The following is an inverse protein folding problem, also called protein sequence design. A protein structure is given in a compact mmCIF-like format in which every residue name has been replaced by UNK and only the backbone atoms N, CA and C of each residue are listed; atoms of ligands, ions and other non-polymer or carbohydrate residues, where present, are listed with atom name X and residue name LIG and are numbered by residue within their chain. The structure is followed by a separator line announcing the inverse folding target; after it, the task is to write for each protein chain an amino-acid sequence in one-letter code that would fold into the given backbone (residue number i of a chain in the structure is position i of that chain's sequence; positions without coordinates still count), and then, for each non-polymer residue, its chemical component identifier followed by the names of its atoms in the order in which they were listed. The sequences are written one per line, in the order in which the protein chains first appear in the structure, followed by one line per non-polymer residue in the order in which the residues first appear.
data_IF_839117690917
#
_entry.id   IF_839117690917
#
_cell.length_a   1.000
_cell.length_b   1.000
_cell.length_c   1.000
_cell.angle_alpha   90.00
_cell.angle_beta   90.00
_cell.angle_gamma   90.00
#
_symmetry.space_group_name_H-M   'P 1'
#
loop_
_entity.id
_entity.type
_entity.pdbx_description
1 polymer ?
#
# COMPACT_ATOMS: atom_id res chain seq x y z
N UNK A 1 -1.11 -2.56 -24.21
CA UNK A 1 0.10 -3.14 -24.34
C UNK A 1 0.90 -2.60 -22.95
N UNK A 2 1.71 -2.81 -22.44
CA UNK A 2 2.20 -2.79 -21.15
C UNK A 2 3.33 -4.31 -20.31
N UNK A 3 2.74 -5.15 -21.75
CA UNK A 3 3.71 -6.56 -20.64
C UNK A 3 4.99 -6.50 -20.43
N UNK A 4 5.21 -6.31 -19.53
CA UNK A 4 6.83 -6.07 -18.84
C UNK A 4 7.48 -7.73 -18.46
N UNK A 5 6.75 -8.74 -18.52
CA UNK A 5 7.35 -10.40 -18.78
C UNK A 5 6.19 -11.86 -19.04
N UNK A 6 6.89 -12.13 -19.68
CA UNK A 6 6.14 -13.46 -19.75
C UNK A 6 7.15 -14.76 -19.65
N UNK A 7 6.14 -15.58 -19.74
CA UNK A 7 7.17 -16.76 -19.22
C UNK A 7 5.91 -18.18 -20.09
N UNK A 8 6.78 -18.42 -20.80
CA UNK A 8 5.31 -19.76 -21.68
C UNK A 8 5.79 -21.05 -21.21
N UNK A 9 5.18 -22.15 -21.40
CA UNK A 9 5.10 -23.50 -21.28
C UNK A 9 4.08 -24.43 -21.80
N UNK A 10 5.20 -25.44 -22.43
CA UNK A 10 4.15 -26.60 -23.25
C UNK A 10 4.97 -27.61 -23.10
N UNK A 11 4.14 -28.78 -22.54
CA UNK A 11 4.09 -30.26 -22.71
C UNK A 11 3.30 -30.85 -23.18
N UNK A 12 3.11 -31.92 -23.36
CA UNK A 12 1.53 -33.03 -24.04
C UNK A 12 1.09 -33.13 -23.49
N UNK A 13 0.94 -32.53 -21.94
CA UNK A 13 0.45 -33.47 -20.84
C UNK A 13 0.03 -32.14 -19.85
N UNK A 14 0.62 -30.84 -20.17
CA UNK A 14 0.20 -29.60 -19.29
C UNK A 14 -0.47 -28.81 -20.68
N UNK A 15 -0.55 -28.83 -22.11
CA UNK A 15 -1.03 -28.31 -23.13
C UNK A 15 0.18 -27.14 -23.34
N UNK A 16 -0.67 -25.43 -23.42
CA UNK A 16 -0.02 -24.31 -23.92
C UNK A 16 -0.33 -23.65 -22.29
N UNK A 17 0.81 -23.61 -21.49
CA UNK A 17 0.75 -22.37 -20.82
C UNK A 17 1.30 -21.11 -20.68
N UNK A 18 1.18 -20.02 -20.20
CA UNK A 18 1.62 -18.64 -20.24
C UNK A 18 0.99 -18.32 -18.71
N UNK A 19 2.30 -17.44 -18.01
CA UNK A 19 2.63 -16.30 -16.76
C UNK A 19 3.12 -15.07 -17.76
N UNK A 20 1.94 -14.00 -17.72
CA UNK A 20 2.13 -12.77 -18.19
C UNK A 20 2.40 -11.64 -16.96
N UNK A 21 3.17 -10.54 -16.94
CA UNK A 21 2.90 -9.66 -16.11
C UNK A 21 2.46 -8.08 -16.89
N UNK A 22 2.04 -7.38 -16.03
CA UNK A 22 1.65 -5.97 -16.71
C UNK A 22 2.24 -5.08 -15.65
N UNK A 23 2.05 -4.11 -15.80
CA UNK A 23 2.36 -2.50 -14.91
C UNK A 23 2.02 -1.21 -15.63
N UNK A 24 0.97 -0.85 -14.95
CA UNK A 24 0.21 0.27 -15.61
C UNK A 24 0.15 1.71 -14.12
N UNK A 25 0.50 2.67 -13.98
CA UNK A 25 0.57 3.81 -13.13
C UNK A 25 1.11 2.92 -11.82
N UNK A 26 2.13 2.41 -11.52
CA UNK A 26 2.67 1.80 -10.79
C UNK A 26 1.92 0.49 -9.83
N UNK A 27 1.17 0.23 -10.85
CA UNK A 27 -0.08 -1.03 -10.31
C UNK A 27 0.79 -2.66 -11.21
N UNK A 28 1.00 -3.74 -11.10
CA UNK A 28 1.33 -4.42 -11.54
C UNK A 28 0.31 -5.81 -11.25
N UNK A 29 -0.01 -6.02 -12.32
CA UNK A 29 -0.87 -7.31 -12.23
C UNK A 29 -0.12 -8.92 -13.20
N UNK A 30 -0.50 -9.78 -12.33
CA UNK A 30 -0.07 -11.06 -12.93
C UNK A 30 -0.91 -12.45 -13.27
N UNK A 31 -1.08 -12.50 -14.56
CA UNK A 31 -1.86 -13.22 -15.11
C UNK A 31 -1.65 -14.63 -15.19
N UNK A 32 -2.04 -15.99 -14.66
CA UNK A 32 -1.55 -17.39 -15.21
C UNK A 32 -2.73 -18.26 -15.65
N UNK A 33 -2.38 -18.49 -17.40
CA UNK A 33 -3.04 -19.47 -18.11
C UNK A 33 -2.90 -20.60 -18.29
N UNK A 34 -3.26 -21.49 -18.08
CA UNK A 34 -3.13 -23.34 -18.00
C UNK A 34 -3.75 -23.59 -19.35
N UNK A 35 -3.48 -24.03 -20.06
CA UNK A 35 -4.13 -25.30 -20.85
C UNK A 35 -4.36 -24.60 -21.99
N UNK A 36 -4.35 -23.30 -22.30
CA UNK A 36 -5.22 -22.88 -23.40
C UNK A 36 -4.79 -22.71 -24.68
N UNK A 37 -5.40 -22.89 -25.64
CA UNK A 37 -5.03 -22.94 -26.89
C UNK A 37 -4.59 -21.26 -27.57
N UNK A 38 -5.36 -20.39 -27.17
CA UNK A 38 -5.59 -18.99 -26.78
C UNK A 38 -4.46 -18.18 -25.78
N UNK A 39 -3.96 -18.80 -25.20
CA UNK A 39 -3.01 -18.40 -23.88
C UNK A 39 -2.81 -16.93 -23.84
N UNK A 40 -2.44 -16.66 -25.24
CA UNK A 40 -2.37 -14.90 -24.99
C UNK A 40 -3.04 -13.64 -25.13
N UNK A 41 -4.26 -14.38 -26.10
CA UNK A 41 -5.39 -13.49 -25.56
C UNK A 41 -5.84 -13.19 -24.51
N UNK A 42 -6.05 -14.96 -23.55
CA UNK A 42 -6.46 -15.04 -22.23
C UNK A 42 -5.69 -14.27 -21.49
N UNK A 43 -4.41 -14.23 -21.29
CA UNK A 43 -3.88 -13.40 -20.44
C UNK A 43 -4.15 -11.98 -20.64
N UNK A 44 -3.98 -11.54 -22.02
CA UNK A 44 -4.31 -9.72 -22.05
C UNK A 44 -5.80 -9.69 -21.95
N UNK A 45 -6.80 -10.78 -22.21
CA UNK A 45 -8.11 -10.44 -21.08
C UNK A 45 -8.28 -9.90 -19.43
N UNK A 46 -7.27 -11.43 -18.99
CA UNK A 46 -7.25 -11.16 -17.69
C UNK A 46 -6.21 -10.24 -17.02
N UNK A 47 -5.38 -9.77 -17.85
CA UNK A 47 -4.55 -8.20 -17.15
C UNK A 47 -5.61 -7.17 -17.82
N UNK A 48 -5.96 -6.83 -18.69
CA UNK A 48 -7.39 -5.97 -18.38
C UNK A 48 -8.47 -5.50 -17.68
N UNK A 49 -8.90 -7.02 -17.21
CA UNK A 49 -9.81 -6.87 -16.49
C UNK A 49 -8.93 -6.27 -15.01
N UNK A 50 -7.80 -7.00 -14.84
CA UNK A 50 -7.38 -6.44 -13.45
C UNK A 50 -7.33 -4.98 -13.46
N UNK A 51 -6.92 -4.28 -14.59
CA UNK A 51 -6.57 -2.78 -14.49
C UNK A 51 -7.83 -2.32 -14.59
N UNK A 52 -8.77 -2.58 -15.36
CA UNK A 52 -10.29 -1.86 -15.43
C UNK A 52 -11.10 -1.82 -14.27
N UNK A 53 -10.97 -3.23 -13.47
CA UNK A 53 -11.63 -3.27 -11.83
C UNK A 53 -10.79 -3.10 -10.76
N UNK A 54 -9.83 -2.93 -10.77
CA UNK A 54 -9.07 -2.30 -9.77
C UNK A 54 -7.86 -1.57 -9.57
N UNK A 55 -7.67 -0.72 -8.94
CA UNK A 55 -6.77 0.86 -8.56
C UNK A 55 -6.51 0.67 -7.08
N UNK A 56 -5.07 1.17 -7.30
CA UNK A 56 -4.11 1.72 -6.27
C UNK A 56 -4.87 2.77 -5.50
N UNK A 57 -5.02 2.50 -4.49
CA UNK A 57 -4.87 4.01 -3.22
C UNK A 57 -3.72 3.83 -2.44
N UNK A 58 -3.34 5.23 -2.59
CA UNK A 58 -2.09 5.54 -1.44
C UNK A 58 -2.49 6.15 -0.29
N UNK A 59 -2.70 5.57 0.84
CA UNK A 59 -2.76 5.68 2.57
C UNK A 59 -1.69 6.64 2.99
N UNK A 60 -0.43 6.53 2.83
CA UNK A 60 0.01 7.65 3.15
C UNK A 60 1.52 7.93 2.17
N UNK A 61 2.29 8.58 2.38
CA UNK A 61 4.05 8.84 1.56
C UNK A 61 4.87 8.93 2.60
N UNK A 62 6.03 8.07 2.07
CA UNK A 62 6.96 8.03 3.02
C UNK A 62 7.34 9.27 3.35
N UNK A 63 7.59 9.55 4.60
CA UNK A 63 8.18 11.06 5.29
C UNK A 63 7.40 12.38 5.25
N UNK A 64 6.16 12.00 4.67
CA UNK A 64 5.05 12.79 5.11
C UNK A 64 4.28 12.47 5.96
N UNK A 65 4.04 13.41 7.03
CA UNK A 65 3.40 13.92 8.34
C UNK A 65 1.50 12.94 8.36
N UNK A 66 0.79 12.25 8.39
CA UNK A 66 0.14 11.71 8.47
C UNK A 66 -1.03 12.56 9.80
N UNK A 67 -0.18 12.47 11.17
CA UNK A 67 -0.73 13.03 12.24
C UNK A 67 0.51 13.96 12.41
N UNK A 68 -0.43 14.61 13.72
CA UNK A 68 0.29 15.14 14.91
C UNK A 68 0.46 14.80 16.04
N UNK A 69 1.63 14.32 16.63
CA UNK A 69 1.54 14.19 18.32
C UNK A 69 2.17 15.34 19.17
N UNK A 70 0.88 15.20 20.54
CA UNK A 70 1.68 16.31 21.21
C UNK A 70 3.15 15.36 22.24
N UNK A 71 4.11 16.56 22.22
CA UNK A 71 5.52 16.16 22.62
C UNK A 71 5.68 17.19 23.44
N UNK A 72 7.02 16.41 24.24
CA UNK A 72 7.61 17.75 25.87
C UNK A 72 6.83 17.83 26.59
N UNK A 73 7.21 18.51 27.77
CA UNK A 73 6.16 18.64 29.09
C UNK A 73 4.89 18.89 28.85
N UNK A 74 4.14 18.63 29.33
CA UNK A 74 2.49 19.01 29.35
C UNK A 74 2.17 19.50 27.89
N UNK A 75 2.73 18.61 26.80
CA UNK A 75 2.09 18.88 25.17
C UNK A 75 2.62 20.08 24.81
N UNK A 76 3.78 20.99 25.18
CA UNK A 76 3.88 22.18 24.99
C UNK A 76 4.87 22.02 23.36
N UNK A 77 4.75 21.17 22.61
CA UNK A 77 5.19 20.90 21.34
C UNK A 77 3.94 20.01 20.51
N UNK A 78 4.48 19.94 19.38
CA UNK A 78 3.74 19.22 18.43
C UNK A 78 4.70 18.62 17.52
N UNK A 79 4.80 17.46 17.31
CA UNK A 79 5.71 16.44 16.52
C UNK A 79 4.79 15.92 15.20
N UNK A 80 5.50 16.15 13.90
CA UNK A 80 4.56 15.14 12.61
C UNK A 80 4.88 13.64 13.10
N UNK A 81 4.25 12.81 12.58
CA UNK A 81 4.61 11.46 12.22
C UNK A 81 3.92 11.62 11.25
N UNK A 82 5.20 10.32 10.65
CA UNK A 82 4.56 9.75 9.73
C UNK A 82 5.55 7.90 9.07
N UNK A 83 5.08 7.64 8.01
CA UNK A 83 5.07 6.50 7.27
C UNK A 83 6.89 6.68 7.42
N UNK A 84 7.85 5.42 7.22
CA UNK A 84 9.16 5.10 6.76
C UNK A 84 8.79 4.84 5.06
N UNK A 85 7.99 4.52 4.47
CA UNK A 85 7.98 3.78 3.24
C UNK A 85 6.52 4.48 2.72
N UNK A 86 6.06 4.66 1.75
CA UNK A 86 4.92 4.56 0.87
C UNK A 86 3.63 2.93 1.24
N UNK A 87 3.21 3.60 1.26
CA UNK A 87 1.57 2.48 1.97
C UNK A 87 0.49 2.41 1.18
N UNK A 88 0.20 1.96 0.43
CA UNK A 88 -0.42 1.51 -0.42
C UNK A 88 -1.70 0.48 -0.48
N UNK A 89 -2.71 0.50 -0.53
CA UNK A 89 -3.42 -0.82 -1.16
C UNK A 89 -4.02 -0.76 -2.23
N UNK A 90 -4.53 -2.55 -2.94
CA UNK A 90 -4.84 -2.29 -3.84
C UNK A 90 -6.23 -2.75 -3.51
N UNK A 91 -7.63 -2.18 -4.02
CA UNK A 91 -8.81 -2.66 -4.00
C UNK A 91 -9.59 -2.64 -5.07
N UNK A 92 -10.76 -3.47 -5.67
CA UNK A 92 -11.70 -3.25 -6.13
C UNK A 92 -11.78 -1.33 -5.93
N UNK A 93 -12.52 -1.11 -7.93
CA UNK A 93 -12.88 0.50 -7.70
C UNK A 93 -14.13 0.85 -6.75
N UNK A 94 -14.83 -0.07 -7.18
CA UNK A 94 -16.03 -0.29 -6.41
C UNK A 94 -16.16 -0.24 -4.96
N UNK A 95 -15.07 -0.73 -4.36
CA UNK A 95 -15.04 -1.07 -2.79
C UNK A 95 -14.05 -0.02 -2.49
N UNK A 96 -13.66 1.07 -2.57
CA UNK A 96 -12.73 2.18 -2.74
C UNK A 96 -13.61 3.31 -0.86
N UNK A 97 -14.51 3.07 -1.04
CA UNK A 97 -15.06 3.70 -0.37
C UNK A 97 -15.56 2.94 1.21
N UNK A 98 -14.87 1.78 0.68
CA UNK A 98 -14.39 0.32 2.43
C UNK A 98 -13.42 0.90 2.87
N UNK A 99 -12.33 1.75 2.37
CA UNK A 99 -11.19 1.71 2.79
C UNK A 99 -10.88 3.28 3.96
N UNK A 100 -10.42 2.69 5.30
CA UNK A 100 -10.12 3.47 6.09
C UNK A 100 -9.07 4.05 6.98
N UNK A 101 -8.65 4.94 7.67
CA UNK A 101 -7.15 4.72 8.08
C UNK A 101 -7.19 5.48 9.00
N UNK A 102 -6.95 4.77 10.37
CA UNK A 102 -7.06 5.23 11.71
C UNK A 102 -5.18 5.40 11.95
N UNK A 103 -4.79 6.42 12.79
CA UNK A 103 -4.13 7.10 13.59
C UNK A 103 -4.22 6.64 14.97
N UNK A 104 -3.32 5.54 15.23
CA UNK A 104 -2.81 5.50 16.82
C UNK A 104 -1.28 5.61 17.25
N UNK A 105 -1.65 7.10 18.22
CA UNK A 105 -1.18 7.89 19.25
C UNK A 105 -0.56 6.83 20.81
N UNK A 106 0.94 7.05 20.67
CA UNK A 106 1.44 7.12 22.54
C UNK A 106 0.59 8.84 22.87
N UNK A 107 -0.33 8.27 24.04
CA UNK A 107 -0.61 9.58 24.22
C UNK A 107 0.16 10.66 24.30
N UNK A 108 1.35 10.55 24.49
CA UNK A 108 2.36 11.55 24.79
C UNK A 108 4.00 10.91 24.35
N UNK A 109 4.69 11.93 23.57
CA UNK A 109 5.95 11.65 23.18
C UNK A 109 6.72 12.04 24.12
N UNK A 110 8.06 11.57 24.35
CA UNK A 110 8.56 12.15 25.49
C UNK A 110 9.51 12.68 24.31
N UNK A 111 10.60 14.13 24.66
CA UNK A 111 10.94 15.41 24.44
C UNK A 111 12.42 14.64 23.90
N UNK A 112 12.79 13.23 23.89
CA UNK A 112 13.67 12.60 23.52
C UNK A 112 13.32 11.54 22.71
N UNK A 113 12.48 11.27 22.06
CA UNK A 113 11.86 10.55 21.08
C UNK A 113 13.20 10.27 20.50
N UNK A 114 14.07 9.17 20.18
CA UNK A 114 14.98 8.56 19.73
C UNK A 114 14.35 8.04 18.33
N UNK A 115 15.34 8.87 16.85
CA UNK A 115 14.90 8.34 15.61
C UNK A 115 14.98 6.62 16.06
N UNK A 116 14.07 6.25 15.00
CA UNK A 116 13.77 4.73 14.73
C UNK A 116 12.83 4.22 15.71
N UNK A 117 12.26 4.25 16.47
CA UNK A 117 11.35 3.81 17.59
C UNK A 117 9.87 4.29 17.02
N UNK A 118 9.46 3.22 16.65
CA UNK A 118 7.57 3.82 16.35
C UNK A 118 7.24 4.78 17.55
N UNK A 119 6.44 5.84 17.24
CA UNK A 119 5.87 6.83 17.96
C UNK A 119 4.15 6.45 17.91
N UNK A 120 3.80 5.72 17.14
CA UNK A 120 2.31 5.94 16.95
C UNK A 120 2.27 4.34 15.86
N UNK A 121 1.08 4.40 15.30
CA UNK A 121 0.60 3.28 14.47
C UNK A 121 -0.40 3.84 13.09
N UNK A 122 -0.25 3.59 11.89
CA UNK A 122 -1.08 3.91 10.73
C UNK A 122 -1.91 2.30 10.64
N UNK A 123 -3.17 2.07 11.29
CA UNK A 123 -3.73 1.63 10.62
C UNK A 123 -4.46 0.96 9.24
N UNK A 124 -4.61 0.51 8.69
CA UNK A 124 -5.58 0.54 7.74
C UNK A 124 -6.34 -0.40 7.70
N UNK A 125 -7.79 -0.15 7.13
CA UNK A 125 -9.06 -0.63 7.53
C UNK A 125 -9.33 -1.05 5.97
N UNK A 126 -10.09 -2.37 6.20
CA UNK A 126 -11.24 -2.66 4.71
C UNK A 126 -12.39 -3.46 5.27
N UNK A 127 -13.66 -2.88 5.00
CA UNK A 127 -14.83 -2.79 5.74
C UNK A 127 -15.15 -3.16 7.05
N UNK A 128 -14.27 -2.28 7.67
CA UNK A 128 -13.67 -1.75 9.18
C UNK A 128 -12.98 -3.19 9.82
N UNK A 129 -12.26 -4.13 9.04
CA UNK A 129 -11.72 -5.50 9.50
C UNK A 129 -10.01 -4.15 8.81
N UNK A 130 -8.85 -4.99 9.69
CA UNK A 130 -7.57 -4.10 9.71
C UNK A 130 -6.86 -4.83 8.55
N UNK A 131 -6.35 -4.47 7.92
CA UNK A 131 -5.65 -5.19 6.39
C UNK A 131 -3.92 -4.89 6.39
N UNK A 132 -3.60 -3.97 7.66
CA UNK A 132 -2.17 -3.50 7.67
C UNK A 132 -2.35 -2.36 9.01
N UNK A 133 -0.86 -2.65 9.60
CA UNK A 133 -0.63 -1.48 10.36
C UNK A 133 0.79 -1.52 10.16
N UNK A 134 1.13 -0.08 9.67
CA UNK A 134 2.30 0.34 9.66
C UNK A 134 2.59 1.93 10.86
N UNK A 135 4.69 0.91 10.99
CA UNK A 135 4.59 1.70 12.43
C UNK A 135 5.04 3.20 12.10
N UNK A 136 4.70 4.02 12.70
CA UNK A 136 4.73 5.51 12.54
C UNK A 136 6.01 6.28 13.11
N UNK A 137 6.55 6.95 12.29
CA UNK A 137 8.00 7.61 13.37
C UNK A 137 7.98 9.12 13.11
N UNK A 138 8.78 9.88 14.10
CA UNK A 138 8.85 11.82 14.14
C UNK A 138 9.53 11.77 13.39
N UNK A 139 9.09 12.66 12.10
CA UNK A 139 9.77 13.31 11.07
C UNK A 139 10.65 14.46 10.88
N UNK A 140 9.98 15.51 12.26
CA UNK A 140 10.00 16.56 12.42
C UNK A 140 10.31 16.98 13.85
N UNK A 141 11.18 17.49 14.30
CA UNK A 141 11.56 17.88 15.25
C UNK A 141 10.42 18.77 16.18
N UNK A 142 10.18 18.51 17.69
CA UNK A 142 8.88 18.98 18.34
C UNK A 142 9.07 20.77 17.73
N UNK A 143 7.79 21.26 17.22
CA UNK A 143 7.49 22.98 17.33
C UNK A 143 6.64 22.84 18.27
N UNK A 144 7.42 24.19 18.70
CA UNK A 144 6.68 24.96 19.93
C UNK A 144 5.31 25.45 19.36
N UNK A 145 4.34 25.26 20.44
CA UNK A 145 2.96 25.70 20.28
C UNK A 145 2.78 27.21 20.49
N UNK A 146 2.77 27.95 19.18
CA UNK A 146 2.39 29.75 19.47
C UNK A 146 1.53 29.62 20.07
#
# INVERSE_FOLDING_TARGET
AGADGVKTGTTTRAGHCLAASATRDGLQFIAVVLRSGARFHDAAALLEYGFANFVRVDMAKAGRPVADALAGPRGAATAGLATARDVSVVVRRDEVDQLDAQVIVAERLKTNARAGRPSGWLRVLFDDEEVGAYPLYTVEGPKRRG
#
